data_IF_340859608576
#
_entry.id   IF_340859608576
#
_cell.length_a   1.000
_cell.length_b   1.000
_cell.length_c   1.000
_cell.angle_alpha   90.00
_cell.angle_beta   90.00
_cell.angle_gamma   90.00
#
_symmetry.space_group_name_H-M   'P 1'
#
loop_
_entity.id
_entity.type
_entity.pdbx_description
1 polymer ?
#
# COMPACT_ATOMS: atom_id res chain seq x y z
N UNK A 1 23.16 9.30 11.63
CA UNK A 1 22.30 7.56 11.29
C UNK A 1 22.17 7.48 9.92
N UNK A 2 22.79 6.27 9.05
CA UNK A 2 22.33 5.84 7.96
C UNK A 2 20.99 6.43 7.51
N UNK A 3 20.15 6.57 6.42
CA UNK A 3 19.16 6.80 6.19
C UNK A 3 18.73 5.18 6.34
N UNK A 4 18.95 4.30 6.44
CA UNK A 4 18.71 2.82 6.41
C UNK A 4 18.17 2.28 7.50
N UNK A 5 18.35 3.05 8.66
CA UNK A 5 18.15 2.73 9.94
C UNK A 5 17.02 2.41 10.32
N UNK A 6 15.84 3.28 9.93
CA UNK A 6 14.51 3.65 10.14
C UNK A 6 13.49 3.63 9.13
N UNK A 7 13.55 2.37 7.93
CA UNK A 7 12.85 2.27 7.34
C UNK A 7 12.11 0.56 7.49
N UNK A 8 10.63 0.59 8.07
CA UNK A 8 10.56 -0.79 7.69
C UNK A 8 9.15 -1.00 6.53
N UNK A 9 9.42 -1.90 5.50
CA UNK A 9 8.49 -2.62 4.55
C UNK A 9 7.46 -3.61 4.78
N UNK A 10 6.22 -3.23 4.50
CA UNK A 10 5.41 -4.24 4.30
C UNK A 10 4.66 -4.31 3.41
N UNK A 11 5.00 -5.49 2.68
CA UNK A 11 4.85 -5.71 1.00
C UNK A 11 3.62 -7.08 0.90
N UNK A 12 2.76 -7.53 -0.10
CA UNK A 12 1.89 -8.01 -0.11
C UNK A 12 1.07 -8.20 -0.79
N UNK A 13 -0.12 -9.21 -1.12
CA UNK A 13 -1.46 -8.88 -2.23
C UNK A 13 -2.37 -7.64 -1.54
N UNK A 14 -3.34 -7.78 -2.32
CA UNK A 14 -4.20 -7.32 -2.19
C UNK A 14 -5.86 -7.29 -0.98
N UNK A 15 -6.06 -6.92 0.10
CA UNK A 15 -6.64 -7.47 1.36
C UNK A 15 -6.16 -8.13 2.24
N UNK A 16 -4.60 -8.32 1.93
CA UNK A 16 -3.56 -9.11 3.17
C UNK A 16 -3.93 -8.33 4.45
N UNK A 17 -4.48 -6.80 4.60
CA UNK A 17 -4.73 -6.34 5.91
C UNK A 17 -3.12 -5.68 6.44
N UNK A 18 -2.01 -5.74 5.00
CA UNK A 18 -0.93 -4.73 5.55
C UNK A 18 -1.54 -3.27 5.74
N UNK A 19 -1.67 -2.60 5.38
CA UNK A 19 -2.41 -1.00 5.04
C UNK A 19 -2.93 -0.87 6.76
N UNK A 20 -3.53 -1.74 7.29
CA UNK A 20 -3.74 -1.62 8.35
C UNK A 20 -2.53 -1.95 9.47
N UNK A 21 -1.68 -3.12 9.26
CA UNK A 21 -0.51 -3.14 9.98
C UNK A 21 -0.11 -2.17 9.67
N UNK A 22 0.51 -1.55 8.71
CA UNK A 22 1.53 -0.19 8.69
C UNK A 22 0.83 1.02 9.60
N UNK A 23 -0.43 1.21 9.53
CA UNK A 23 -1.07 2.49 10.26
C UNK A 23 -0.71 2.17 11.93
N UNK A 24 -0.69 0.98 12.26
CA UNK A 24 -0.63 0.56 13.58
C UNK A 24 1.02 0.84 14.21
N UNK A 25 1.63 0.05 13.00
CA UNK A 25 3.12 0.12 13.60
C UNK A 25 3.68 1.39 13.47
N UNK A 26 3.14 2.25 12.36
CA UNK A 26 3.69 3.34 12.42
C UNK A 26 3.17 4.47 13.50
N UNK A 27 2.08 4.26 13.94
CA UNK A 27 1.84 5.12 15.18
C UNK A 27 2.33 4.44 16.31
N UNK A 28 2.80 3.13 16.87
CA UNK A 28 3.25 2.77 17.84
C UNK A 28 5.00 3.17 17.42
N UNK A 29 5.35 3.52 16.52
CA UNK A 29 6.94 3.86 16.47
C UNK A 29 6.98 5.08 16.53
N UNK A 30 6.12 6.29 15.96
CA UNK A 30 6.17 7.42 15.60
C UNK A 30 6.76 7.66 14.37
N UNK A 31 6.36 7.38 13.30
CA UNK A 31 7.06 6.81 11.85
C UNK A 31 6.02 7.88 11.01
N UNK A 32 6.49 8.27 10.07
CA UNK A 32 5.66 8.38 9.13
C UNK A 32 5.38 7.58 8.36
N UNK A 33 4.05 7.48 7.41
CA UNK A 33 3.43 6.27 6.27
C UNK A 33 3.80 6.31 5.23
N UNK A 34 3.70 5.31 4.22
CA UNK A 34 3.74 5.67 2.99
C UNK A 34 2.63 4.43 2.24
N UNK A 35 1.37 4.70 2.02
CA UNK A 35 1.00 4.33 1.43
C UNK A 35 0.80 4.20 0.17
N UNK A 36 1.74 3.14 -0.41
CA UNK A 36 2.10 3.13 -2.10
C UNK A 36 1.25 2.92 -3.14
N UNK A 37 0.16 1.85 -2.50
CA UNK A 37 -1.75 2.03 -3.35
C UNK A 37 -1.85 3.15 -3.55
N UNK A 38 -2.08 3.95 -2.56
CA UNK A 38 -2.97 5.29 -2.59
C UNK A 38 -2.29 5.61 -3.60
N UNK A 39 -0.57 6.33 -3.83
CA UNK A 39 -0.40 6.79 -4.81
C UNK A 39 -0.42 6.60 -6.26
N UNK A 40 -0.64 5.21 -6.14
CA UNK A 40 -0.99 4.78 -7.49
C UNK A 40 -2.44 4.83 -8.17
N UNK A 41 -3.22 5.15 -7.10
CA UNK A 41 -4.86 5.42 -6.81
C UNK A 41 -4.68 6.44 -7.52
N UNK A 42 -4.27 7.88 -6.54
CA UNK A 42 -4.28 9.30 -7.06
C UNK A 42 -3.76 9.46 -8.59
N UNK A 43 -2.57 8.99 -8.99
CA UNK A 43 -1.78 8.58 -10.89
C UNK A 43 -3.03 8.46 -11.15
N UNK A 44 -3.65 7.04 -11.01
CA UNK A 44 -4.20 6.75 -12.24
C UNK A 44 -5.89 7.56 -12.17
N UNK A 45 -5.89 8.12 -11.31
CA UNK A 45 -7.45 9.06 -11.29
C UNK A 45 -7.40 10.34 -11.58
N UNK A 46 -5.90 10.85 -11.57
CA UNK A 46 -5.23 11.92 -12.23
C UNK A 46 -4.65 11.76 -13.71
N UNK A 47 -4.69 10.50 -14.06
CA UNK A 47 -4.90 10.05 -15.76
C UNK A 47 -6.17 9.60 -16.37
N UNK A 48 -7.03 9.01 -15.85
CA UNK A 48 -7.92 9.52 -15.96
C UNK A 48 -8.99 10.35 -16.06
N UNK A 49 -8.53 11.18 -15.87
CA UNK A 49 -9.22 12.97 -16.11
C UNK A 49 -8.12 13.77 -16.75
N UNK A 50 -7.12 13.03 -17.33
CA UNK A 50 -6.92 13.76 -18.81
C UNK A 50 -5.37 13.83 -18.46
N UNK A 51 -5.00 14.04 -17.57
CA UNK A 51 -3.23 14.42 -16.93
C UNK A 51 -2.36 13.89 -17.90
N UNK A 52 -1.45 14.20 -17.84
CA UNK A 52 -0.24 13.80 -19.18
C UNK A 52 0.42 13.35 -18.17
N UNK A 53 1.14 11.84 -18.41
CA UNK A 53 2.16 11.58 -17.51
C UNK A 53 3.42 12.29 -16.80
N UNK A 54 4.05 13.26 -17.41
CA UNK A 54 5.06 13.90 -17.64
C UNK A 54 4.36 15.24 -16.70
N UNK A 55 3.07 15.45 -16.25
CA UNK A 55 2.71 16.73 -15.25
C UNK A 55 1.97 15.71 -14.21
N UNK A 56 1.80 14.73 -13.82
CA UNK A 56 1.26 13.55 -12.78
C UNK A 56 1.68 14.13 -11.47
N UNK A 57 3.46 13.86 -11.58
CA UNK A 57 4.07 13.66 -10.19
C UNK A 57 4.08 15.27 -9.50
N UNK A 58 4.46 16.63 -10.71
CA UNK A 58 3.75 17.73 -10.42
C UNK A 58 3.01 18.13 -9.81
N UNK A 59 1.81 17.72 -10.29
CA UNK A 59 0.12 18.64 -9.81
C UNK A 59 0.09 17.31 -8.26
N UNK A 60 0.56 16.34 -8.45
CA UNK A 60 0.82 15.33 -6.62
C UNK A 60 1.31 16.40 -5.78
N UNK A 61 2.87 16.79 -6.08
CA UNK A 61 3.34 17.15 -5.03
C UNK A 61 2.94 19.02 -4.75
N UNK A 62 2.09 19.32 -5.54
CA UNK A 62 1.80 21.06 -5.50
C UNK A 62 -0.02 20.73 -4.77
N UNK A 63 -0.69 20.13 -5.58
CA UNK A 63 -2.18 19.91 -5.41
C UNK A 63 -2.83 19.00 -4.56
N UNK A 64 -1.85 18.11 -4.64
CA UNK A 64 -2.97 16.81 -3.58
C UNK A 64 -2.45 16.69 -2.38
N UNK A 65 -3.62 17.14 -1.42
CA UNK A 65 -3.35 17.29 -0.01
C UNK A 65 -3.96 16.24 0.54
N UNK A 66 -2.88 15.03 1.47
CA UNK A 66 -3.21 14.49 2.63
C UNK A 66 -3.59 14.98 3.96
N UNK A 67 -4.89 14.46 4.31
CA UNK A 67 -5.50 15.06 5.52
C UNK A 67 -5.59 14.13 6.74
N UNK A 68 -5.09 13.85 7.79
CA UNK A 68 -5.78 12.99 8.36
C UNK A 68 -6.56 13.26 9.49
N UNK A 69 -7.81 13.35 9.93
CA UNK A 69 -8.59 13.86 11.17
C UNK A 69 -9.20 12.44 11.97
N UNK A 70 -10.31 12.97 13.25
CA UNK A 70 -10.86 11.41 13.74
C UNK A 70 -11.95 10.89 12.86
N UNK A 71 -12.26 11.32 11.55
CA UNK A 71 -13.35 10.92 10.35
C UNK A 71 -12.57 9.73 9.36
N UNK A 72 -11.09 10.32 9.35
CA UNK A 72 -10.47 9.58 8.77
C UNK A 72 -9.46 10.29 7.90
N UNK A 73 -8.44 9.33 6.61
CA UNK A 73 -8.22 10.42 5.65
C UNK A 73 -9.07 10.76 4.59
N UNK A 74 -8.93 11.69 4.58
CA UNK A 74 -9.40 12.25 3.67
C UNK A 74 -8.41 13.01 2.18
N UNK A 75 -8.39 12.99 0.89
CA UNK A 75 -7.64 13.37 -0.17
C UNK A 75 -8.48 14.30 -0.90
N UNK A 76 -7.61 15.65 -0.84
CA UNK A 76 -7.93 16.37 -1.48
C UNK A 76 -7.22 17.16 -3.11
N UNK A 77 -7.82 17.13 -4.10
CA UNK A 77 -7.25 18.06 -5.32
C UNK A 77 -7.35 19.20 -5.26
N UNK A 78 -6.81 20.31 -4.87
CA UNK A 78 -6.85 21.67 -4.36
C UNK A 78 -7.92 21.50 -3.31
N UNK A 79 -9.34 22.03 -3.70
CA UNK A 79 -10.31 22.34 -3.03
C UNK A 79 -11.27 21.31 -2.81
N UNK A 80 -11.27 20.15 -3.70
CA UNK A 80 -12.03 19.13 -4.29
C UNK A 80 -11.85 17.64 -3.24
N UNK A 81 -13.21 17.15 -2.60
CA UNK A 81 -12.27 15.95 -2.23
C UNK A 81 -12.57 14.89 -2.83
N UNK A 82 -11.41 14.22 -3.34
CA UNK A 82 -11.45 13.54 -4.20
C UNK A 82 -11.53 11.79 -3.50
N UNK A 83 -11.70 12.08 -2.33
CA UNK A 83 -11.50 10.41 -1.28
C UNK A 83 -12.53 9.31 -2.04
N UNK A 84 -13.64 9.71 -2.09
CA UNK A 84 -15.02 8.55 -2.53
C UNK A 84 -13.69 8.27 -3.78
N UNK A 85 -13.42 8.62 -4.94
CA UNK A 85 -13.27 8.24 -6.22
C UNK A 85 -11.94 7.73 -5.94
N UNK A 86 -11.05 7.69 -5.15
CA UNK A 86 -9.58 7.14 -5.19
C UNK A 86 -10.12 5.52 -4.78
N UNK A 87 -11.36 5.70 -3.61
CA UNK A 87 -11.76 4.26 -2.98
C UNK A 87 -12.69 3.48 -3.83
N UNK A 88 -12.77 4.09 -4.57
CA UNK A 88 -13.81 2.96 -5.70
C UNK A 88 -13.04 1.61 -6.23
N UNK A 89 -13.21 1.05 -6.95
CA UNK A 89 -13.51 -0.28 -7.76
C UNK A 89 -12.70 0.01 -9.15
N UNK A 90 -13.53 1.33 -9.83
CA UNK A 90 -13.11 1.60 -11.07
C UNK A 90 -11.70 2.03 -10.81
N UNK A 91 -11.20 2.72 -9.69
CA UNK A 91 -10.08 3.86 -9.31
C UNK A 91 -8.84 2.39 -9.04
N UNK A 92 -9.11 1.40 -7.99
CA UNK A 92 -8.57 0.36 -7.84
C UNK A 92 -7.93 -0.39 -9.20
N UNK A 93 -8.88 -0.90 -10.13
CA UNK A 93 -8.75 -1.38 -11.69
C UNK A 93 -7.50 -0.64 -12.04
N UNK A 94 -8.34 0.45 -12.54
CA UNK A 94 -7.29 1.28 -13.29
C UNK A 94 -6.07 1.53 -12.46
N UNK A 95 -5.81 2.09 -11.11
CA UNK A 95 -4.50 1.71 -10.64
C UNK A 95 -3.48 0.47 -11.07
N UNK A 96 -4.14 -0.51 -10.67
CA UNK A 96 -3.73 -1.88 -11.25
C UNK A 96 -3.38 -2.26 -12.35
N UNK A 97 -3.89 -1.14 -13.85
CA UNK A 97 -3.25 -1.45 -14.96
C UNK A 97 -2.43 -0.61 -15.06
N UNK A 98 -2.03 0.60 -14.69
CA UNK A 98 -0.92 1.39 -14.55
C UNK A 98 -0.12 1.03 -14.19
N UNK A 99 -0.09 0.35 -12.80
CA UNK A 99 1.38 -0.40 -11.90
C UNK A 99 2.03 -1.17 -12.72
N UNK A 100 1.97 -1.70 -13.71
CA UNK A 100 2.42 -2.52 -14.94
C UNK A 100 3.16 -1.40 -15.98
N UNK A 101 2.94 -0.63 -16.28
CA UNK A 101 3.66 0.33 -16.94
C UNK A 101 4.75 1.40 -16.27
N UNK A 102 6.19 0.98 -17.27
CA UNK A 102 7.48 1.69 -16.98
C UNK A 102 7.63 2.79 -16.51
N UNK A 103 6.46 3.67 -17.47
CA UNK A 103 7.07 5.27 -17.16
C UNK A 103 5.71 5.62 -15.88
N UNK A 104 4.78 4.90 -15.54
CA UNK A 104 4.22 5.14 -13.97
C UNK A 104 5.32 4.75 -13.28
N UNK A 105 5.68 3.92 -13.08
CA UNK A 105 6.90 3.11 -11.96
C UNK A 105 7.99 4.12 -11.91
N UNK A 106 8.40 4.60 -13.01
CA UNK A 106 9.87 5.48 -12.88
C UNK A 106 9.24 6.73 -12.19
N UNK A 107 7.94 7.42 -12.58
CA UNK A 107 7.40 8.45 -12.23
C UNK A 107 7.37 8.68 -10.56
N UNK A 108 6.56 7.56 -10.14
CA UNK A 108 6.32 7.57 -8.92
C UNK A 108 7.84 6.66 -7.67
N UNK A 109 8.58 6.52 -8.45
CA UNK A 109 9.72 6.35 -7.79
C UNK A 109 10.26 6.83 -6.99
N UNK A 110 10.78 8.09 -7.15
CA UNK A 110 11.35 9.28 -7.01
C UNK A 110 10.29 10.11 -5.79
N UNK A 111 8.87 10.08 -5.96
CA UNK A 111 7.66 10.91 -5.07
C UNK A 111 8.30 9.79 -3.73
N UNK A 112 8.03 8.38 -4.02
CA UNK A 112 7.92 7.23 -2.84
C UNK A 112 8.92 7.63 -2.14
N UNK A 113 10.17 7.73 -2.34
CA UNK A 113 11.56 7.86 -1.78
C UNK A 113 11.26 9.03 -0.70
N UNK A 114 10.81 10.16 -1.52
CA UNK A 114 10.85 11.44 -0.70
C UNK A 114 9.72 11.70 0.51
N UNK A 115 9.02 9.93 0.66
CA UNK A 115 8.50 10.12 2.22
C UNK A 115 9.10 9.79 3.25
N UNK A 116 10.61 9.54 2.78
CA UNK A 116 11.28 9.31 4.25
C UNK A 116 11.97 10.53 4.80
N UNK A 117 11.49 11.00 6.21
CA UNK A 117 12.22 11.50 6.81
C UNK A 117 12.93 10.87 8.07
N UNK A 118 13.51 11.98 8.92
CA UNK A 118 14.35 11.49 9.98
C UNK A 118 13.29 10.58 11.28
N UNK A 119 12.40 10.97 11.51
CA UNK A 119 11.06 10.27 11.90
C UNK A 119 11.19 8.66 11.95
N UNK A 120 11.66 7.95 10.36
CA UNK A 120 11.46 7.03 10.11
C UNK A 120 9.73 6.80 9.32
N UNK A 121 10.26 5.59 8.19
CA UNK A 121 8.93 5.44 7.54
C UNK A 121 8.27 4.05 7.44
N UNK A 122 7.46 3.60 7.75
CA UNK A 122 6.42 2.41 7.44
C UNK A 122 6.07 2.60 5.74
N UNK A 123 6.15 1.97 5.11
CA UNK A 123 6.35 1.83 3.32
C UNK A 123 5.36 0.32 3.07
N UNK A 124 4.12 0.78 3.14
CA UNK A 124 3.02 -0.11 2.22
C UNK A 124 3.54 -0.21 1.15
N UNK A 125 2.83 -1.64 0.40
CA UNK A 125 3.30 -1.96 -0.62
C UNK A 125 3.18 -3.16 -1.64
N UNK A 126 3.98 -3.32 -2.72
CA UNK A 126 3.86 -4.86 -3.37
C UNK A 126 5.36 -5.02 -3.77
N UNK A 127 6.49 -4.19 -3.70
CA UNK A 127 7.72 -4.00 -4.19
C UNK A 127 8.70 -2.94 -3.38
N UNK A 128 7.75 -2.38 -2.11
CA UNK A 128 9.14 -1.67 -1.10
C UNK A 128 10.37 -2.22 -0.59
N UNK A 129 10.21 -3.60 -0.46
CA UNK A 129 11.21 -4.12 0.15
C UNK A 129 12.38 -4.74 -0.92
N UNK A 130 11.80 -5.00 -1.88
CA UNK A 130 12.49 -5.71 -3.52
C UNK A 130 13.17 -4.31 -4.25
N UNK A 131 12.14 -2.90 -4.56
CA UNK A 131 12.68 -2.01 -5.48
C UNK A 131 12.95 -0.48 -4.53
N UNK A 132 11.60 -0.29 -4.26
CA UNK A 132 11.88 0.81 -3.46
C UNK A 132 12.82 1.25 -2.91
N UNK A 133 12.47 0.55 -1.25
CA UNK A 133 13.44 0.79 -0.16
C UNK A 133 14.13 -0.45 -0.10
N UNK A 134 15.03 -1.17 -0.83
CA UNK A 134 16.09 -2.28 -1.32
C UNK A 134 16.65 -2.40 0.37
N UNK A 135 17.29 -1.25 0.90
CA UNK A 135 18.03 -1.56 1.83
C UNK A 135 17.41 -1.24 2.91
N UNK A 136 16.09 -1.32 3.81
CA UNK A 136 15.27 -1.27 4.67
C UNK A 136 15.17 -2.62 5.81
N UNK A 137 15.37 -1.95 6.98
CA UNK A 137 15.75 -2.28 8.39
C UNK A 137 14.99 -3.76 8.47
N UNK A 138 13.93 -3.11 8.27
CA UNK A 138 12.90 -4.61 8.51
C UNK A 138 12.25 -4.76 7.37
N UNK A 139 11.84 -5.92 6.67
CA UNK A 139 11.10 -6.09 5.54
C UNK A 139 10.32 -7.25 5.81
N UNK A 140 8.86 -6.63 5.67
CA UNK A 140 7.92 -8.03 6.06
C UNK A 140 7.10 -8.34 4.68
N UNK A 141 6.31 -9.63 4.08
CA UNK A 141 5.57 -10.05 3.20
C UNK A 141 4.20 -10.66 4.31
N UNK A 142 3.33 -9.76 3.75
CA UNK A 142 1.70 -9.96 4.46
C UNK A 142 1.09 -11.15 4.01
N UNK A 143 1.15 -12.45 3.55
CA UNK A 143 0.07 -13.21 2.74
C UNK A 143 -1.55 -13.58 3.89
N UNK A 144 -2.28 -13.38 3.01
CA UNK A 144 -3.18 -14.36 3.44
C UNK A 144 -3.87 -15.46 2.34
N UNK A 145 -4.44 -16.00 2.54
CA UNK A 145 -5.32 -17.01 1.81
C UNK A 145 -6.63 -16.00 0.88
N UNK A 146 -6.72 -16.60 -0.53
CA UNK A 146 -7.23 -15.43 -1.21
C UNK A 146 -8.76 -15.50 -0.75
N UNK A 147 -9.65 -16.96 -0.02
CA UNK A 147 -10.91 -16.62 0.45
C UNK A 147 -11.15 -15.34 1.79
N UNK A 148 -9.95 -15.89 2.63
CA UNK A 148 -10.22 -14.86 4.11
C UNK A 148 -9.62 -13.03 3.73
N UNK A 149 -8.64 -13.53 2.16
CA UNK A 149 -8.96 -11.61 2.01
C UNK A 149 -10.17 -11.35 1.15
N UNK A 150 -10.96 -12.33 0.44
CA UNK A 150 -12.40 -11.88 -0.38
C UNK A 150 -13.32 -11.84 0.77
N UNK A 151 -13.07 -12.33 1.86
CA UNK A 151 -13.83 -12.84 2.81
C UNK A 151 -13.70 -11.00 3.38
N UNK A 152 -12.43 -10.70 3.80
CA UNK A 152 -11.95 -9.08 4.28
C UNK A 152 -12.89 -7.95 4.05
N UNK A 153 -12.31 -8.21 2.90
CA UNK A 153 -12.69 -7.26 1.23
C UNK A 153 -14.36 -6.89 1.12
N UNK A 154 -14.98 -8.48 1.47
CA UNK A 154 -16.24 -8.08 1.31
C UNK A 154 -16.92 -7.47 2.19
N UNK A 155 -16.24 -7.82 4.01
CA UNK A 155 -17.06 -6.69 4.99
C UNK A 155 -16.62 -5.47 4.67
N UNK A 156 -15.78 -4.72 4.21
CA UNK A 156 -15.51 -3.58 3.77
C UNK A 156 -16.29 -2.90 3.00
N UNK A 157 -16.64 -3.84 2.51
CA UNK A 157 -17.32 -3.16 1.24
C UNK A 157 -19.04 -3.38 1.53
N UNK A 158 -19.59 -3.95 2.64
CA UNK A 158 -20.76 -4.62 2.87
C UNK A 158 -20.49 -2.82 3.99
N UNK A 159 -19.75 -2.49 4.79
CA UNK A 159 -19.83 -1.56 5.58
C UNK A 159 -20.03 0.02 5.17
N UNK A 160 -19.65 0.13 3.71
CA UNK A 160 -19.87 0.96 2.76
C UNK A 160 -20.77 0.93 1.95
N UNK A 161 -21.89 0.28 2.05
CA UNK A 161 -23.09 -0.24 1.74
C UNK A 161 -23.55 -0.58 0.69
N UNK A 162 -22.14 -0.98 -0.27
CA UNK A 162 -22.29 -1.85 -1.12
C UNK A 162 -22.11 -3.44 -1.30
N UNK A 163 -23.61 -3.76 -2.00
CA UNK A 163 -23.46 -5.08 -2.28
C UNK A 163 -22.54 -5.76 -3.50
N UNK A 164 -22.17 -6.73 -3.15
CA UNK A 164 -20.89 -7.67 -3.79
C UNK A 164 -20.94 -8.81 -3.56
N UNK A 165 -20.70 -9.80 -4.61
CA UNK A 165 -21.26 -11.31 -4.85
C UNK A 165 -19.18 -11.92 -4.39
N UNK A 166 -19.45 -12.82 -3.29
CA UNK A 166 -18.49 -13.37 -2.87
C UNK A 166 -17.35 -13.90 -3.77
N UNK A 167 -17.96 -14.61 -4.83
CA UNK A 167 -17.19 -15.59 -5.52
C UNK A 167 -16.96 -14.78 -6.51
N UNK A 168 -17.79 -13.72 -6.87
CA UNK A 168 -16.81 -12.47 -8.06
C UNK A 168 -15.90 -12.12 -7.26
N UNK A 169 -15.74 -11.62 -5.84
CA UNK A 169 -14.47 -10.95 -5.44
C UNK A 169 -13.08 -11.81 -5.20
N UNK A 170 -13.65 -13.46 -5.13
CA UNK A 170 -12.41 -13.90 -4.98
C UNK A 170 -11.42 -14.59 -6.24
N UNK A 171 -12.58 -14.34 -7.44
CA UNK A 171 -11.84 -14.42 -8.31
C UNK A 171 -11.47 -13.15 -8.83
N UNK A 172 -11.76 -11.99 -8.56
CA UNK A 172 -10.90 -10.52 -9.06
C UNK A 172 -9.76 -10.45 -8.04
N UNK A 173 -9.46 -10.97 -6.37
CA UNK A 173 -8.70 -11.40 -6.14
C UNK A 173 -7.44 -12.24 -6.75
N UNK A 174 -7.74 -13.71 -6.71
CA UNK A 174 -7.02 -14.34 -7.98
C UNK A 174 -6.57 -13.93 -9.23
N UNK A 175 -7.00 -12.96 -10.26
CA UNK A 175 -6.31 -12.87 -11.45
C UNK A 175 -6.01 -11.50 -10.71
N UNK A 176 -5.91 -10.52 -9.75
CA UNK A 176 -5.06 -9.55 -9.44
C UNK A 176 -3.59 -10.27 -8.63
N UNK A 177 -3.87 -11.13 -8.30
CA UNK A 177 -2.92 -11.67 -7.58
C UNK A 177 -1.74 -12.10 -8.65
N UNK A 178 -2.51 -12.67 -9.13
CA UNK A 178 -1.56 -13.77 -10.47
C UNK A 178 -0.69 -12.23 -11.98
N UNK A 179 -1.65 -11.27 -11.71
CA UNK A 179 -1.28 -10.40 -12.63
C UNK A 179 0.13 -9.51 -11.67
N UNK A 180 -0.07 -9.47 -10.20
CA UNK A 180 1.05 -8.52 -9.23
C UNK A 180 2.13 -9.73 -9.58
N UNK A 181 2.57 -10.88 -9.23
CA UNK A 181 3.13 -11.94 -9.20
C UNK A 181 3.90 -11.88 -10.29
N UNK A 182 3.08 -12.00 -12.18
CA UNK A 182 3.62 -12.32 -13.15
C UNK A 182 4.02 -11.31 -14.07
N UNK A 183 3.68 -9.32 -13.45
CA UNK A 183 4.21 -8.77 -14.12
C UNK A 183 6.11 -8.65 -14.24
N UNK A 184 6.59 -8.35 -15.47
CA UNK A 184 7.61 -8.07 -16.05
C UNK A 184 8.37 -7.29 -15.20
N UNK A 185 8.08 -6.37 -14.74
CA UNK A 185 7.98 -5.21 -13.75
C UNK A 185 8.34 -5.21 -12.27
N UNK A 186 9.23 -5.66 -11.51
CA UNK A 186 8.62 -5.20 -9.81
C UNK A 186 7.60 -6.05 -9.72
N UNK A 187 7.70 -7.43 -9.99
CA UNK A 187 6.68 -8.69 -9.50
C UNK A 187 6.79 -8.59 -8.07
N UNK A 188 4.93 -9.08 -7.69
CA UNK A 188 4.81 -9.17 -5.84
C UNK A 188 5.74 -10.52 -5.20
N UNK A 189 7.25 -10.35 -4.83
CA UNK A 189 7.66 -11.48 -4.64
C UNK A 189 8.15 -10.78 -3.19
N UNK A 190 8.21 -11.74 -2.32
CA UNK A 190 9.00 -12.20 -1.19
C UNK A 190 10.23 -10.69 -1.06
N UNK A 191 11.06 -9.67 -0.47
CA UNK A 191 12.73 -9.91 -0.97
C UNK A 191 13.41 -10.67 0.21
N UNK A 192 14.46 -11.37 -0.10
CA UNK A 192 15.41 -12.67 0.26
C UNK A 192 15.55 -12.22 1.83
N UNK A 193 15.93 -11.50 2.68
CA UNK A 193 15.73 -10.74 3.71
C UNK A 193 14.52 -10.59 4.72
N UNK A 194 13.50 -10.51 3.75
CA UNK A 194 12.47 -10.51 4.30
C UNK A 194 11.31 -11.49 5.25
N UNK A 195 10.69 -10.69 6.22
CA UNK A 195 10.14 -11.97 7.31
C UNK A 195 8.62 -12.16 6.86
N UNK A 196 8.12 -13.61 6.13
CA UNK A 196 6.95 -13.96 5.70
C UNK A 196 6.14 -14.20 6.90
N UNK A 197 4.85 -13.62 6.94
CA UNK A 197 3.78 -13.60 7.91
C UNK A 197 2.60 -14.57 6.65
N UNK A 198 1.90 -15.61 7.33
CA UNK A 198 0.87 -16.16 6.70
C UNK A 198 0.25 -15.35 7.83
N UNK A 199 -1.07 -14.29 7.63
CA UNK A 199 -2.58 -14.42 8.70
C UNK A 199 -3.51 -14.79 8.19
N UNK A 200 -3.79 -16.06 7.54
CA UNK A 200 -4.62 -16.73 7.42
C UNK A 200 -5.49 -17.06 8.44
N UNK A 201 -4.81 -17.68 9.07
CA UNK A 201 -5.62 -17.82 10.75
C UNK A 201 -4.98 -17.12 12.21
N UNK A 202 -4.44 -15.59 11.13
CA UNK A 202 -4.56 -14.91 12.50
C UNK A 202 -5.17 -13.71 12.97
N UNK A 203 -5.72 -13.05 13.96
CA UNK A 203 -6.25 -11.72 14.17
C UNK A 203 -5.46 -10.66 13.67
N UNK A 204 -5.88 -9.61 13.52
CA UNK A 204 -5.08 -8.15 13.32
C UNK A 204 -4.29 -8.19 14.30
N UNK A 205 -4.78 -7.95 15.51
CA UNK A 205 -3.70 -8.07 17.35
C UNK A 205 -2.87 -9.22 17.30
N UNK A 206 -2.99 -10.12 16.49
CA UNK A 206 -1.79 -11.24 17.23
C UNK A 206 -0.94 -11.04 15.86
N UNK A 207 -0.95 -10.98 14.81
CA UNK A 207 -0.34 -10.09 13.56
C UNK A 207 0.46 -8.85 13.88
N UNK A 208 -0.30 -7.70 14.64
CA UNK A 208 0.56 -6.77 15.46
C UNK A 208 1.28 -7.35 16.87
N UNK A 209 1.34 -7.57 17.13
CA UNK A 209 1.54 -7.82 18.74
C UNK A 209 3.24 -8.95 17.96
N UNK A 210 3.12 -9.48 17.04
CA UNK A 210 4.56 -10.44 16.57
C UNK A 210 5.24 -9.61 15.52
N UNK A 211 4.17 -8.34 14.83
CA UNK A 211 5.13 -7.22 14.32
C UNK A 211 5.74 -6.24 15.33
N UNK A 212 5.53 -5.62 16.33
CA UNK A 212 5.73 -5.51 17.28
C UNK A 212 7.38 -5.78 17.72
N UNK A 213 7.30 -7.03 18.52
CA UNK A 213 8.49 -8.19 18.49
C UNK A 213 9.47 -7.76 17.25
N UNK A 214 9.30 -8.10 16.64
CA UNK A 214 10.34 -8.13 15.17
C UNK A 214 10.62 -6.85 14.91
N UNK A 215 10.05 -5.59 15.30
CA UNK A 215 10.86 -4.22 15.10
C UNK A 215 11.21 -3.91 16.29
N UNK A 216 11.44 -4.39 17.54
CA UNK A 216 11.66 -3.97 19.04
C UNK A 216 13.57 -4.77 18.45
N UNK A 217 12.98 -5.99 18.02
CA UNK A 217 14.15 -7.09 17.49
C UNK A 217 15.32 -6.20 16.49
N UNK A 218 14.84 -5.55 15.22
CA UNK A 218 15.59 -5.05 14.35
C UNK A 218 15.98 -3.83 14.57
N UNK A 219 14.83 -3.15 15.29
CA UNK A 219 15.48 -1.15 15.27
C UNK A 219 15.95 -1.09 16.43
N UNK A 220 16.48 -2.41 17.48
CA UNK A 220 17.11 -1.74 18.97
C UNK A 220 16.01 -0.71 20.02
N UNK A 221 14.86 -0.68 19.37
CA UNK A 221 13.75 0.14 19.88
C UNK A 221 12.82 -0.37 20.72
#
# INVERSE_FOLDING_TARGET
MSMKDNIITIDGPSASGKGSLARNIAAHLNFDILDSGLLYRVYAYLYDCGLEHSKIVSHIKKDIFFKTDLNGLTIQDGKEDITGDLRSEKTAKAASKISSLKETRSNLLELQRGFYSSKGLVADGRDMGTVVFPNAKLKIFLIASPEVRAKRRYLELQNRGQEVNMLALIDDIKQRDLKDQTRVLSPLIPAEDSVVIDSSEMSLDEVLSFTKKLTKRKLNK
#
